data_IF_000846941459
#
_entry.id   IF_000846941459
#
_cell.length_a   1.000
_cell.length_b   1.000
_cell.length_c   1.000
_cell.angle_alpha   90.00
_cell.angle_beta   90.00
_cell.angle_gamma   90.00
#
_symmetry.space_group_name_H-M   'P 1'
#
loop_
_entity.id
_entity.type
_entity.pdbx_description
1 polymer ?
#
# COMPACT_ATOMS: atom_id res chain seq x y z
N UNK A 1 -38.92 26.81 -5.23
CA UNK A 1 -37.50 27.17 -5.12
C UNK A 1 -36.54 26.36 -4.15
N UNK A 2 -37.20 26.76 -2.62
CA UNK A 2 -36.69 26.56 -1.22
C UNK A 2 -36.34 24.96 -1.23
N UNK A 3 -37.38 24.45 -1.41
CA UNK A 3 -37.40 22.77 -1.48
C UNK A 3 -35.98 22.13 -2.37
N UNK A 4 -36.09 22.90 -3.52
CA UNK A 4 -34.74 22.67 -4.59
C UNK A 4 -33.57 23.21 -4.13
N UNK A 5 -33.63 24.17 -3.35
CA UNK A 5 -31.99 24.25 -3.43
C UNK A 5 -31.72 23.90 -2.23
N UNK A 6 -32.40 23.72 -1.10
CA UNK A 6 -31.81 22.31 -0.41
C UNK A 6 -31.47 21.05 -0.44
N UNK A 7 -32.44 20.02 -1.58
CA UNK A 7 -32.15 19.20 -1.97
C UNK A 7 -30.27 19.39 -2.44
N UNK A 8 -30.52 20.84 -3.55
CA UNK A 8 -28.83 20.73 -4.14
C UNK A 8 -28.06 21.41 -2.90
N UNK A 9 -28.09 21.67 -2.16
CA UNK A 9 -27.00 21.90 -1.20
C UNK A 9 -27.00 20.14 -0.28
N UNK A 10 -27.69 19.25 -0.07
CA UNK A 10 -27.62 18.43 0.10
C UNK A 10 -26.73 17.04 -0.62
N UNK A 11 -27.13 17.44 -1.62
CA UNK A 11 -26.68 16.85 -3.04
C UNK A 11 -24.78 17.27 -2.91
N UNK A 12 -24.27 18.30 -2.72
CA UNK A 12 -23.24 19.00 -2.90
C UNK A 12 -22.46 18.43 -1.86
N UNK A 13 -23.41 18.97 -0.10
CA UNK A 13 -22.57 18.40 0.98
C UNK A 13 -22.29 16.45 0.92
N UNK A 14 -22.95 16.08 0.65
CA UNK A 14 -22.84 14.68 0.02
C UNK A 14 -21.37 14.37 -0.74
N UNK A 15 -21.40 14.92 -2.10
CA UNK A 15 -20.25 15.14 -3.07
C UNK A 15 -19.38 15.41 -2.15
N UNK A 16 -18.71 16.42 -1.60
CA UNK A 16 -17.65 16.89 -1.15
C UNK A 16 -17.67 15.99 0.04
N UNK A 17 -18.30 15.66 0.91
CA UNK A 17 -17.70 14.60 2.42
C UNK A 17 -17.74 13.38 1.43
N UNK A 18 -17.57 12.52 0.68
CA UNK A 18 -17.37 11.61 -0.59
C UNK A 18 -16.25 11.20 -1.23
N UNK A 19 -15.87 12.66 -1.28
CA UNK A 19 -14.92 13.24 -2.34
C UNK A 19 -13.62 13.64 -0.85
N UNK A 20 -14.02 14.20 0.12
CA UNK A 20 -12.57 14.37 1.28
C UNK A 20 -12.65 12.70 2.11
N UNK A 21 -13.66 11.65 1.67
CA UNK A 21 -13.26 10.05 2.38
C UNK A 21 -12.75 9.36 1.54
N UNK A 22 -12.91 9.73 -0.04
CA UNK A 22 -11.79 8.92 -1.00
C UNK A 22 -10.72 9.16 -1.30
N UNK A 23 -10.33 10.47 -0.20
CA UNK A 23 -9.09 10.64 -0.56
C UNK A 23 -8.18 10.36 0.78
N UNK A 24 -8.33 10.31 1.88
CA UNK A 24 -8.03 10.34 3.26
C UNK A 24 -8.36 8.30 3.90
N UNK A 25 -8.60 7.48 2.82
CA UNK A 25 -9.29 6.14 2.98
C UNK A 25 -9.78 5.19 2.01
N UNK A 26 -8.75 4.42 1.83
CA UNK A 26 -8.74 3.53 1.11
C UNK A 26 -10.59 2.55 1.47
N UNK A 27 -11.40 2.78 0.75
CA UNK A 27 -13.03 2.54 0.50
C UNK A 27 -12.86 0.70 -0.24
N UNK A 28 -13.51 0.01 0.89
CA UNK A 28 -13.72 -1.17 0.22
C UNK A 28 -13.53 -1.93 -0.92
N UNK A 29 -14.28 -1.11 -1.66
CA UNK A 29 -14.40 -1.44 -3.29
C UNK A 29 -13.28 -0.62 -4.21
N UNK A 30 -12.20 -0.43 -3.70
CA UNK A 30 -10.97 0.08 -4.29
C UNK A 30 -9.64 -0.31 -3.77
N UNK A 31 -9.48 -1.13 -2.50
CA UNK A 31 -8.67 -1.86 -2.00
C UNK A 31 -7.88 -2.90 -2.80
N UNK A 32 -8.50 -3.47 -3.72
CA UNK A 32 -8.00 -4.05 -4.76
C UNK A 32 -7.17 -3.70 -5.73
N UNK A 33 -7.64 -2.31 -5.65
CA UNK A 33 -6.86 -1.59 -7.05
C UNK A 33 -5.91 -0.74 -6.26
N UNK A 34 -5.83 -0.79 -5.02
CA UNK A 34 -4.72 0.03 -3.96
C UNK A 34 -3.97 -0.88 -4.04
N UNK A 35 -3.69 -2.31 -4.10
CA UNK A 35 -3.46 -3.46 -3.77
C UNK A 35 -2.39 -3.52 -5.19
N UNK A 36 -3.21 -3.76 -5.81
CA UNK A 36 -2.30 -3.99 -7.11
C UNK A 36 -1.63 -2.86 -7.94
N UNK A 37 -1.95 -1.65 -7.68
CA UNK A 37 -1.05 -0.58 -7.67
C UNK A 37 -0.20 -0.54 -7.03
N UNK A 38 -0.08 -0.85 -5.74
CA UNK A 38 1.25 -0.47 -4.87
C UNK A 38 2.25 -2.04 -5.24
N UNK A 39 2.06 -2.70 -5.69
CA UNK A 39 2.74 -4.11 -5.76
C UNK A 39 3.21 -4.01 -7.35
N UNK A 40 2.58 -2.64 -7.96
CA UNK A 40 2.81 -2.80 -9.47
C UNK A 40 4.69 -1.87 -9.42
N UNK A 41 3.25 -0.43 -9.22
CA UNK A 41 4.49 0.56 -8.73
C UNK A 41 5.93 -0.08 -8.14
N UNK A 42 5.97 -1.44 -6.65
CA UNK A 42 6.99 -1.80 -6.21
C UNK A 42 7.60 -2.72 -6.66
N UNK A 43 6.99 -3.13 -8.19
CA UNK A 43 8.18 -4.63 -8.88
C UNK A 43 8.10 -5.65 -8.17
N UNK A 44 7.02 -5.61 -7.09
CA UNK A 44 6.60 -6.79 -6.15
C UNK A 44 5.88 -8.08 -6.98
N UNK A 45 5.81 -9.17 -6.72
CA UNK A 45 5.08 -10.21 -6.60
C UNK A 45 3.41 -9.97 -6.37
N UNK A 46 2.82 -10.94 -6.65
CA UNK A 46 1.78 -10.62 -5.93
C UNK A 46 1.41 -11.25 -4.20
N UNK A 47 0.35 -10.86 -3.51
CA UNK A 47 0.16 -10.56 -2.02
C UNK A 47 0.27 -12.66 -2.17
N UNK A 48 0.71 -13.24 -1.04
CA UNK A 48 0.86 -14.75 -0.77
C UNK A 48 -0.28 -15.24 -0.59
N UNK A 49 -0.98 -16.04 -0.93
CA UNK A 49 -2.57 -16.53 -1.13
C UNK A 49 -2.61 -16.90 0.22
N UNK A 50 -1.31 -17.38 1.39
CA UNK A 50 -1.62 -17.50 2.92
C UNK A 50 -1.48 -16.32 3.67
N UNK A 51 -1.08 -15.46 3.41
CA UNK A 51 -1.14 -13.70 3.35
C UNK A 51 -2.16 -13.32 4.44
N UNK A 52 -2.36 -13.17 5.34
CA UNK A 52 -3.17 -12.19 6.35
C UNK A 52 -3.30 -10.73 6.23
N UNK A 53 -3.38 -10.27 5.12
CA UNK A 53 -3.77 -8.60 5.09
C UNK A 53 -4.51 -7.95 6.31
N UNK A 54 -3.62 -6.95 6.76
CA UNK A 54 -3.89 -6.25 7.82
C UNK A 54 -4.48 -4.88 8.03
N UNK A 55 -4.18 -4.00 6.86
CA UNK A 55 -4.26 -2.57 6.40
C UNK A 55 -3.88 -2.46 4.80
N UNK A 56 -4.66 -1.64 4.33
CA UNK A 56 -4.33 -1.27 2.84
C UNK A 56 -4.88 0.62 3.42
N UNK A 57 -3.84 1.38 3.45
CA UNK A 57 -4.19 2.49 3.68
C UNK A 57 -3.60 3.95 2.58
N UNK A 58 -3.88 5.14 2.21
CA UNK A 58 -3.61 5.95 1.85
C UNK A 58 -3.38 7.32 2.39
N UNK A 59 -2.03 7.73 2.03
CA UNK A 59 -1.76 9.20 2.65
C UNK A 59 -1.43 9.67 1.18
N UNK A 60 -1.45 11.27 1.66
CA UNK A 60 -0.67 12.69 0.39
C UNK A 60 -2.03 12.93 -0.22
N UNK A 61 -1.83 14.01 -1.00
CA UNK A 61 -2.40 14.67 -2.07
C UNK A 61 -3.32 13.71 -3.38
N UNK A 62 -3.75 14.07 -3.69
CA UNK A 62 -3.83 13.69 -5.25
C UNK A 62 -2.61 13.61 -6.55
N UNK A 63 -1.77 14.60 -5.97
CA UNK A 63 -0.13 14.19 -6.66
C UNK A 63 0.74 13.87 -6.54
N UNK A 64 0.78 13.22 -5.31
CA UNK A 64 1.90 12.57 -4.30
C UNK A 64 1.11 11.39 -2.99
N UNK A 65 0.24 10.91 -4.31
CA UNK A 65 -0.35 9.94 -3.83
C UNK A 65 0.52 8.44 -3.41
N UNK A 66 0.76 7.79 -1.94
CA UNK A 66 0.73 7.06 -1.04
C UNK A 66 0.45 6.01 -0.78
N UNK A 67 0.47 4.93 -0.98
CA UNK A 67 -0.14 3.79 -0.93
C UNK A 67 0.59 2.73 0.36
N UNK A 68 -0.23 2.42 1.46
CA UNK A 68 0.66 1.39 2.32
C UNK A 68 -0.30 0.29 2.45
N UNK A 69 0.88 -0.95 2.55
CA UNK A 69 -0.08 -2.10 2.58
C UNK A 69 0.78 -2.74 3.66
N UNK A 70 -0.06 -3.64 4.84
CA UNK A 70 0.36 -3.94 5.68
C UNK A 70 0.25 -5.72 5.95
N UNK A 71 0.59 -6.74 5.69
CA UNK A 71 -0.18 -7.97 6.02
C UNK A 71 1.25 -8.75 6.49
N UNK A 72 0.79 -10.01 7.36
CA UNK A 72 1.29 -11.37 7.81
C UNK A 72 1.59 -12.32 6.80
N UNK A 73 2.50 -12.81 7.36
CA UNK A 73 3.24 -14.21 6.31
C UNK A 73 4.18 -15.17 7.15
N UNK A 74 4.39 -16.39 6.64
CA UNK A 74 4.87 -16.94 7.22
C UNK A 74 6.28 -17.03 6.11
N UNK A 75 7.40 -17.49 7.23
CA UNK A 75 8.69 -17.80 6.66
C UNK A 75 9.11 -18.08 5.33
N UNK A 76 8.21 -19.46 5.17
CA UNK A 76 8.20 -19.98 3.56
C UNK A 76 7.80 -19.20 2.58
N UNK A 77 6.53 -18.53 3.17
CA UNK A 77 5.51 -17.33 2.37
C UNK A 77 6.40 -16.03 1.76
N UNK A 78 7.43 -16.06 3.19
CA UNK A 78 7.96 -14.00 2.76
C UNK A 78 9.22 -14.78 1.93
N UNK A 79 9.88 -15.54 1.97
CA UNK A 79 11.17 -16.27 1.37
C UNK A 79 11.21 -16.17 -0.12
N UNK A 80 9.54 -17.14 -0.29
CA UNK A 80 9.35 -17.18 -1.93
C UNK A 80 8.73 -16.11 -2.81
N UNK A 81 7.79 -14.97 -1.12
CA UNK A 81 7.29 -13.85 -2.49
C UNK A 81 8.42 -12.87 -2.56
N UNK A 82 9.69 -12.50 -1.82
CA UNK A 82 10.84 -11.71 -1.81
C UNK A 82 11.41 -12.50 -3.46
N UNK A 83 11.78 -13.71 -3.07
CA UNK A 83 12.22 -14.34 -4.68
C UNK A 83 11.91 -13.94 -6.12
N UNK A 84 10.29 -14.17 -6.11
CA UNK A 84 9.57 -13.60 -7.11
C UNK A 84 9.37 -12.00 -7.08
N UNK A 85 9.83 -11.23 -6.04
CA UNK A 85 9.50 -10.05 -6.52
C UNK A 85 11.01 -9.15 -7.39
N UNK A 86 10.76 -8.87 -7.97
CA UNK A 86 11.62 -8.77 -9.13
C UNK A 86 12.82 -7.44 -8.21
N UNK A 87 12.13 -6.41 -7.08
CA UNK A 87 12.76 -5.45 -6.98
C UNK A 87 13.40 -5.42 -5.85
N UNK A 88 13.09 -6.44 -4.82
CA UNK A 88 13.26 -7.30 -4.14
C UNK A 88 14.44 -8.28 -4.19
N UNK A 89 14.83 -9.02 -4.76
CA UNK A 89 15.42 -10.00 -5.60
C UNK A 89 16.80 -9.04 -5.94
N UNK A 90 16.75 -7.92 -6.46
CA UNK A 90 17.31 -7.32 -6.88
C UNK A 90 18.24 -6.26 -5.75
N UNK A 91 17.31 -5.63 -4.92
CA UNK A 91 18.02 -4.46 -4.23
C UNK A 91 18.75 -5.33 -3.05
N UNK A 92 19.49 -5.01 -2.33
CA UNK A 92 20.13 -5.17 -0.91
C UNK A 92 19.34 -4.68 0.01
N UNK A 93 19.28 -5.63 0.90
CA UNK A 93 18.51 -4.67 2.00
C UNK A 93 19.13 -4.08 3.59
N UNK A 94 18.86 -2.88 3.95
CA UNK A 94 19.53 -2.55 5.54
C UNK A 94 18.99 -3.13 6.40
N UNK A 95 19.69 -3.43 7.14
CA UNK A 95 19.34 -3.57 8.71
C UNK A 95 18.70 -2.67 9.37
N UNK A 96 17.18 -2.31 10.03
CA UNK A 96 16.71 -1.23 11.19
C UNK A 96 17.56 -1.07 12.04
N UNK A 97 17.47 -0.29 12.86
CA UNK A 97 17.76 0.07 14.17
C UNK A 97 17.01 -1.15 15.31
N UNK A 98 15.65 -1.58 14.66
CA UNK A 98 14.53 -2.42 15.48
C UNK A 98 14.78 -3.59 14.96
N UNK A 99 15.93 -3.86 14.12
CA UNK A 99 16.18 -5.36 12.87
C UNK A 99 15.39 -5.72 12.10
N UNK A 100 14.32 -4.84 11.88
CA UNK A 100 13.83 -4.99 10.53
C UNK A 100 14.93 -5.26 9.21
N UNK A 101 14.46 -5.91 8.52
CA UNK A 101 14.85 -5.14 6.88
C UNK A 101 14.26 -4.53 6.17
N UNK A 102 14.82 -3.53 5.69
CA UNK A 102 14.47 -2.49 5.04
C UNK A 102 14.72 -2.39 3.15
N UNK A 103 14.03 -2.85 2.57
CA UNK A 103 14.74 -2.35 1.04
C UNK A 103 13.90 -1.47 0.28
N UNK A 104 15.33 -0.69 0.19
CA UNK A 104 14.52 1.23 -0.87
C UNK A 104 14.13 0.43 -2.30
N UNK A 105 13.15 0.97 -2.47
CA UNK A 105 13.14 0.84 -4.05
C UNK A 105 13.03 2.18 -4.74
N UNK A 106 13.97 2.38 -5.64
CA UNK A 106 13.93 3.75 -6.13
C UNK A 106 14.92 3.13 -7.94
N UNK A 107 14.55 3.52 -9.16
CA UNK A 107 13.15 4.51 -8.91
C UNK A 107 12.34 3.18 -8.90
N UNK A 108 10.54 3.42 -8.72
CA UNK A 108 9.52 2.46 -8.55
C UNK A 108 9.54 1.67 -10.66
N UNK A 109 8.80 0.97 -10.57
CA UNK A 109 7.90 0.69 -11.58
C UNK A 109 6.95 1.70 -12.32
N UNK A 110 6.68 1.42 -13.61
CA UNK A 110 5.05 2.08 -14.32
C UNK A 110 5.54 4.10 -14.38
N UNK A 111 6.59 4.33 -13.86
CA UNK A 111 6.67 5.50 -13.41
C UNK A 111 6.39 6.16 -12.16
N UNK A 112 6.24 5.20 -11.15
CA UNK A 112 6.29 5.84 -9.80
C UNK A 112 7.68 5.99 -9.32
N UNK A 113 7.53 7.00 -8.35
CA UNK A 113 8.66 7.27 -7.76
C UNK A 113 9.56 6.11 -7.17
N UNK A 114 8.61 5.37 -6.35
CA UNK A 114 9.41 4.54 -5.99
C UNK A 114 8.97 4.22 -4.30
N UNK A 115 9.50 3.89 -3.45
CA UNK A 115 8.91 3.53 -1.75
C UNK A 115 9.96 3.03 -1.03
N UNK A 116 9.08 1.96 -0.02
CA UNK A 116 9.72 1.11 1.08
C UNK A 116 9.17 -0.01 1.36
N UNK A 117 10.19 -1.27 1.17
CA UNK A 117 9.60 -2.43 1.69
C UNK A 117 9.97 -2.97 3.14
N UNK A 118 9.40 -3.12 4.61
CA UNK A 118 9.87 -3.15 5.76
C UNK A 118 9.39 -4.91 5.69
N UNK A 119 10.29 -5.43 6.06
CA UNK A 119 9.97 -6.92 6.93
C UNK A 119 10.36 -7.15 8.09
N UNK A 120 9.51 -7.31 8.99
CA UNK A 120 10.03 -7.65 10.34
C UNK A 120 9.39 -8.85 11.19
N UNK A 121 10.67 -9.98 11.77
CA UNK A 121 9.99 -11.22 12.24
C UNK A 121 9.41 -10.76 13.94
N UNK A 122 8.68 -10.93 13.71
CA UNK A 122 7.83 -11.15 14.76
C UNK A 122 7.92 -12.14 15.73
N UNK A 123 7.50 -13.24 15.45
CA UNK A 123 8.06 -14.58 16.06
C UNK A 123 8.85 -16.00 15.48
N UNK A 124 9.11 -16.96 15.62
CA UNK A 124 10.12 -17.78 15.05
C UNK A 124 9.40 -17.89 13.51
N UNK A 125 8.05 -17.92 13.14
CA UNK A 125 7.56 -18.25 12.08
C UNK A 125 6.86 -17.50 11.53
N UNK A 126 6.56 -16.07 12.29
CA UNK A 126 5.86 -15.27 11.49
C UNK A 126 6.30 -13.96 11.29
N UNK A 127 6.16 -13.12 9.93
CA UNK A 127 6.54 -11.89 9.59
C UNK A 127 5.62 -11.10 9.58
N UNK A 128 5.73 -9.40 9.94
CA UNK A 128 5.40 -8.53 9.79
C UNK A 128 5.74 -7.69 8.55
N UNK A 129 5.16 -7.71 7.50
CA UNK A 129 5.51 -6.44 6.28
C UNK A 129 5.00 -5.51 6.11
N UNK A 130 5.20 -4.87 5.82
CA UNK A 130 4.94 -2.98 5.46
C UNK A 130 5.68 -2.76 3.83
N UNK A 131 4.30 -2.41 3.23
CA UNK A 131 5.04 -2.13 1.63
C UNK A 131 4.32 -0.63 1.49
N UNK A 132 5.18 0.25 1.32
CA UNK A 132 4.81 2.19 1.14
C UNK A 132 5.55 2.02 -0.37
N UNK A 133 4.76 2.71 -0.99
CA UNK A 133 5.11 2.87 -2.71
C UNK A 133 4.20 4.47 -2.76
N UNK A 134 5.16 5.47 -3.22
CA UNK A 134 4.25 6.93 -3.82
C UNK A 134 4.23 7.11 -5.48
N UNK A 135 3.75 7.84 -6.15
CA UNK A 135 3.89 8.29 -6.96
C UNK A 135 3.89 10.20 -7.12
N UNK A 136 4.50 10.20 -8.37
CA UNK A 136 4.76 11.37 -8.25
C UNK A 136 4.15 12.33 -9.40
#
# INVERSE_FOLDING_TARGET
MKKALLIFLALITIATLYFYISFNVVLPWNESNAIETTLTWGGLAPLPSNSNLLAVETEGSPFTREFTIEFLCSENCINSWIENSKRLRENEFTITRDGSRLYEILPGEDGAFGGKVFVKKLSSDSYNIKINMSWS
#
